data_IF_741747382869
#
_entry.id   IF_741747382869
#
_cell.length_a   1.000
_cell.length_b   1.000
_cell.length_c   1.000
_cell.angle_alpha   90.00
_cell.angle_beta   90.00
_cell.angle_gamma   90.00
#
_symmetry.space_group_name_H-M   'P 1'
#
loop_
_entity.id
_entity.type
_entity.pdbx_description
1 polymer ?
#
# COMPACT_ATOMS: atom_id res chain seq x y z
N UNK A 1 -42.62 10.64 18.03
CA UNK A 1 -41.53 10.77 18.53
C UNK A 1 -40.56 11.59 17.34
N UNK A 2 -39.99 12.51 18.08
CA UNK A 2 -39.05 13.51 17.15
C UNK A 2 -37.87 12.70 17.24
N UNK A 3 -36.83 12.31 16.70
CA UNK A 3 -35.51 11.62 16.69
C UNK A 3 -34.81 12.53 16.48
N UNK A 4 -34.05 12.83 18.18
CA UNK A 4 -32.76 13.28 18.55
C UNK A 4 -31.91 12.52 18.03
N UNK A 5 -31.50 12.10 16.81
CA UNK A 5 -30.28 11.68 16.71
C UNK A 5 -29.53 13.06 15.77
N UNK A 6 -28.21 13.16 16.58
CA UNK A 6 -26.86 13.96 15.54
C UNK A 6 -26.42 12.85 14.88
N UNK A 7 -26.48 13.21 13.54
CA UNK A 7 -26.10 12.60 12.12
C UNK A 7 -24.42 13.13 11.84
N UNK A 8 -23.76 12.63 11.50
CA UNK A 8 -22.14 13.06 11.03
C UNK A 8 -22.66 12.68 9.26
N UNK A 9 -22.07 12.97 8.73
CA UNK A 9 -22.36 12.30 7.07
C UNK A 9 -20.82 11.94 6.52
N UNK A 10 -20.99 10.80 5.86
CA UNK A 10 -20.17 9.93 5.04
C UNK A 10 -20.26 10.31 3.63
N UNK A 11 -19.34 10.35 2.36
CA UNK A 11 -19.48 10.23 1.44
C UNK A 11 -18.49 9.64 0.57
N UNK A 12 -18.77 8.96 -0.54
CA UNK A 12 -17.62 8.44 -1.61
C UNK A 12 -17.37 9.79 -2.36
N UNK A 13 -16.06 9.99 -2.72
CA UNK A 13 -16.10 10.68 -3.71
C UNK A 13 -15.53 10.59 -4.83
N UNK A 14 -15.85 10.21 -6.01
CA UNK A 14 -15.42 9.30 -7.42
C UNK A 14 -14.95 11.10 -8.18
N UNK A 15 -13.76 11.24 -8.12
CA UNK A 15 -13.24 12.49 -8.78
C UNK A 15 -12.51 11.97 -10.83
N UNK A 16 -12.94 12.24 -11.35
CA UNK A 16 -12.37 12.04 -12.42
C UNK A 16 -11.34 12.82 -13.50
N UNK A 17 -10.52 12.47 -13.42
CA UNK A 17 -9.31 13.62 -14.49
C UNK A 17 -9.75 14.23 -15.39
N UNK A 18 -10.22 15.21 -15.74
CA UNK A 18 -10.71 15.59 -17.43
C UNK A 18 -9.59 14.94 -18.46
N UNK A 19 -8.31 15.80 -17.87
CA UNK A 19 -7.61 15.62 -18.74
C UNK A 19 -6.68 13.86 -19.08
N UNK A 20 -6.36 13.35 -18.31
CA UNK A 20 -5.98 11.91 -18.20
C UNK A 20 -6.89 10.75 -18.25
N UNK A 21 -8.39 11.28 -17.93
CA UNK A 21 -9.36 9.81 -17.47
C UNK A 21 -9.27 9.16 -16.57
N UNK A 22 -8.07 9.00 -15.42
CA UNK A 22 -7.80 8.53 -14.42
C UNK A 22 -9.06 8.68 -13.22
N UNK A 23 -9.52 7.70 -12.51
CA UNK A 23 -10.58 7.84 -11.60
C UNK A 23 -10.03 7.51 -10.53
N UNK A 24 -10.04 8.62 -9.43
CA UNK A 24 -9.70 8.49 -8.32
C UNK A 24 -11.02 8.15 -7.33
N UNK A 25 -10.79 7.43 -6.23
CA UNK A 25 -12.20 7.12 -4.92
C UNK A 25 -11.23 7.17 -3.83
N UNK A 26 -12.55 7.52 -2.79
CA UNK A 26 -12.11 8.05 -1.43
C UNK A 26 -12.84 8.76 -0.41
N UNK A 27 -13.19 7.82 0.78
CA UNK A 27 -14.22 8.09 1.53
C UNK A 27 -13.97 9.67 2.23
N UNK A 28 -14.72 10.49 2.54
CA UNK A 28 -15.04 11.72 3.14
C UNK A 28 -15.99 11.76 4.19
N UNK A 29 -15.46 11.79 5.53
CA UNK A 29 -16.70 11.82 6.32
C UNK A 29 -16.55 13.38 7.18
N UNK A 30 -17.63 14.11 7.30
CA UNK A 30 -17.49 14.84 8.00
C UNK A 30 -18.11 14.83 9.42
N UNK A 31 -17.37 15.15 10.05
CA UNK A 31 -17.46 14.73 11.90
C UNK A 31 -17.91 16.55 12.10
N UNK A 32 -19.62 17.07 12.65
CA UNK A 32 -19.50 18.19 13.47
C UNK A 32 -19.00 18.14 14.74
N UNK A 33 -19.03 19.68 14.92
CA UNK A 33 -18.70 19.98 16.85
C UNK A 33 -20.10 19.44 16.94
N UNK A 34 -19.90 18.92 18.42
CA UNK A 34 -21.33 18.74 19.29
C UNK A 34 -22.51 20.25 18.86
N UNK A 35 -21.73 21.14 19.45
CA UNK A 35 -22.69 23.20 19.37
C UNK A 35 -23.25 22.93 17.51
N UNK A 36 -22.47 22.43 16.83
CA UNK A 36 -22.89 22.53 15.40
C UNK A 36 -24.04 21.61 15.40
N UNK A 37 -23.99 20.27 15.13
CA UNK A 37 -24.75 19.15 15.12
C UNK A 37 -26.29 19.56 16.30
N UNK A 38 -26.27 20.24 17.05
CA UNK A 38 -27.37 20.37 17.75
C UNK A 38 -27.67 21.72 16.95
N UNK A 39 -27.45 22.59 16.37
CA UNK A 39 -28.20 23.32 15.50
C UNK A 39 -28.46 22.85 13.60
N UNK A 40 -27.67 22.70 13.28
CA UNK A 40 -27.56 21.95 11.86
C UNK A 40 -28.77 20.94 11.62
N UNK A 41 -29.54 20.93 10.66
CA UNK A 41 -30.17 20.14 10.31
C UNK A 41 -29.61 19.73 8.19
N UNK A 42 -28.59 19.92 8.10
CA UNK A 42 -28.46 20.28 6.51
C UNK A 42 -26.70 19.75 6.33
N UNK A 43 -26.71 18.62 7.44
CA UNK A 43 -24.73 18.16 7.18
C UNK A 43 -24.55 18.01 6.00
N UNK A 44 -25.72 16.83 5.71
CA UNK A 44 -25.47 16.69 3.95
C UNK A 44 -25.52 17.16 2.20
N UNK A 45 -25.69 18.62 3.12
CA UNK A 45 -25.30 19.94 2.21
C UNK A 45 -24.07 20.08 1.90
N UNK A 46 -22.73 19.95 3.01
CA UNK A 46 -21.32 19.83 2.71
C UNK A 46 -21.32 18.55 1.74
N UNK A 47 -20.19 18.86 0.56
CA UNK A 47 -19.75 17.99 -0.35
C UNK A 47 -18.08 17.89 -0.53
N UNK A 48 -17.51 17.35 -1.31
CA UNK A 48 -16.32 17.52 -1.95
C UNK A 48 -15.90 18.96 -2.37
N UNK A 49 -16.69 19.49 -2.72
CA UNK A 49 -16.25 20.57 -3.55
C UNK A 49 -16.96 22.16 -2.74
N UNK A 50 -17.49 22.02 -1.65
CA UNK A 50 -18.58 23.06 -0.68
C UNK A 50 -18.46 22.76 0.37
N UNK A 51 -18.40 23.69 0.99
CA UNK A 51 -18.83 23.78 2.58
C UNK A 51 -19.28 24.86 3.02
N UNK A 52 -20.75 24.15 3.93
CA UNK A 52 -21.61 25.22 4.44
C UNK A 52 -20.91 26.74 5.29
N UNK A 53 -21.06 27.69 5.18
CA UNK A 53 -20.27 29.19 5.66
C UNK A 53 -20.76 28.94 7.31
N UNK A 54 -21.00 28.20 7.88
CA UNK A 54 -21.55 27.96 9.48
C UNK A 54 -20.89 26.26 9.63
N UNK A 55 -20.24 25.78 8.89
CA UNK A 55 -19.59 24.57 9.33
C UNK A 55 -18.40 24.66 10.05
N UNK A 56 -18.70 23.61 11.16
CA UNK A 56 -17.83 23.64 12.50
C UNK A 56 -17.54 22.24 12.92
N UNK A 57 -16.29 21.51 13.37
CA UNK A 57 -16.16 20.03 12.98
C UNK A 57 -14.98 20.23 12.35
N UNK A 58 -14.59 18.45 12.19
CA UNK A 58 -13.73 18.15 11.28
C UNK A 58 -14.44 17.37 9.95
N UNK A 59 -13.20 17.53 9.02
CA UNK A 59 -13.56 16.56 7.82
C UNK A 59 -12.68 15.63 7.58
N UNK A 60 -12.59 14.28 7.70
CA UNK A 60 -11.84 13.13 7.34
C UNK A 60 -11.53 12.49 6.00
N UNK A 61 -10.46 12.09 5.57
CA UNK A 61 -10.13 11.27 4.16
C UNK A 61 -9.88 10.40 4.57
N UNK A 62 -10.06 9.33 3.78
CA UNK A 62 -9.84 7.86 4.14
C UNK A 62 -10.19 7.18 2.41
N UNK A 63 -8.95 6.41 2.05
CA UNK A 63 -9.13 5.26 1.22
C UNK A 63 -10.37 4.21 1.35
N UNK A 64 -10.82 3.43 0.15
CA UNK A 64 -12.01 2.99 -0.59
C UNK A 64 -12.00 1.77 0.41
N UNK A 65 -10.75 1.23 1.13
CA UNK A 65 -10.29 -0.22 2.55
C UNK A 65 -10.35 0.33 3.78
N UNK A 66 -10.68 1.83 3.79
CA UNK A 66 -10.43 2.64 5.43
C UNK A 66 -9.54 3.11 5.87
N UNK A 67 -8.16 3.32 5.46
CA UNK A 67 -6.97 3.43 5.60
C UNK A 67 -7.43 5.27 5.76
N UNK A 68 -6.69 5.86 6.75
CA UNK A 68 -6.71 7.30 7.22
C UNK A 68 -5.61 7.63 6.09
N UNK A 69 -6.14 8.95 5.54
CA UNK A 69 -5.34 9.83 4.54
C UNK A 69 -4.78 10.98 5.35
N UNK A 70 -6.14 11.73 5.25
CA UNK A 70 -6.01 13.05 5.89
C UNK A 70 -7.33 13.69 6.31
N UNK A 71 -6.91 15.16 7.11
CA UNK A 71 -8.05 15.45 7.18
C UNK A 71 -7.89 16.94 7.82
N UNK A 72 -8.79 17.99 7.96
CA UNK A 72 -9.13 19.33 8.92
C UNK A 72 -10.50 19.67 9.26
N UNK A 73 -9.55 20.32 10.14
CA UNK A 73 -10.57 20.75 11.31
C UNK A 73 -11.40 22.34 10.80
N UNK A 74 -12.56 23.01 11.03
CA UNK A 74 -13.22 23.94 10.71
C UNK A 74 -13.98 24.37 11.67
N UNK A 75 -13.91 25.46 11.93
CA UNK A 75 -14.73 26.73 12.51
C UNK A 75 -15.12 27.73 11.74
N UNK A 76 -16.18 27.96 11.62
CA UNK A 76 -17.45 28.92 11.00
C UNK A 76 -17.13 28.83 9.57
N UNK A 77 -17.07 27.62 8.89
CA UNK A 77 -16.50 26.98 7.47
C UNK A 77 -14.70 27.22 7.09
N UNK A 78 -14.38 27.79 7.85
CA UNK A 78 -13.12 28.00 7.37
C UNK A 78 -11.78 26.71 8.31
N UNK A 79 -10.99 26.67 7.22
CA UNK A 79 -10.05 25.85 7.94
C UNK A 79 -8.83 26.39 9.11
N UNK A 80 -9.09 25.57 10.10
CA UNK A 80 -8.26 26.07 11.38
C UNK A 80 -6.97 25.66 11.82
N UNK A 81 -6.70 23.83 11.07
CA UNK A 81 -5.63 22.99 11.30
C UNK A 81 -5.95 21.61 10.71
N UNK A 82 -4.77 21.12 10.32
CA UNK A 82 -4.47 19.95 9.75
C UNK A 82 -4.61 18.27 10.34
N UNK A 83 -4.86 17.80 10.41
CA UNK A 83 -4.96 16.34 10.46
C UNK A 83 -4.21 15.09 9.36
N UNK A 84 -3.28 14.72 10.25
CA UNK A 84 -2.45 13.79 9.45
C UNK A 84 -2.43 12.21 10.87
N UNK A 85 -1.94 11.06 9.63
CA UNK A 85 -1.55 9.91 10.19
C UNK A 85 0.28 10.52 10.87
N UNK A 86 0.22 9.70 11.98
CA UNK A 86 1.72 9.87 12.58
C UNK A 86 2.24 9.47 11.68
N UNK A 87 3.47 10.49 11.26
CA UNK A 87 4.82 9.46 10.65
C UNK A 87 5.94 9.35 11.48
N UNK A 88 6.33 7.90 12.04
CA UNK A 88 7.34 7.11 12.60
C UNK A 88 8.45 7.92 12.08
N UNK A 89 9.04 8.40 13.17
CA UNK A 89 10.58 9.52 12.67
C UNK A 89 11.54 8.28 12.81
N UNK A 90 11.52 6.67 12.97
CA UNK A 90 12.80 6.05 13.18
C UNK A 90 12.93 5.86 11.35
N UNK A 91 11.95 5.80 10.04
CA UNK A 91 12.13 5.76 8.87
C UNK A 91 12.54 7.54 7.90
N UNK A 92 13.05 8.30 8.81
CA UNK A 92 13.82 9.33 7.61
C UNK A 92 12.53 10.34 7.75
N UNK A 93 11.39 10.82 8.41
CA UNK A 93 10.84 12.03 8.53
C UNK A 93 11.58 13.37 7.91
N UNK A 94 11.20 14.16 7.33
CA UNK A 94 12.27 15.55 7.59
C UNK A 94 12.33 15.69 8.80
N UNK A 95 13.81 15.65 9.00
CA UNK A 95 14.30 16.49 10.38
C UNK A 95 13.40 18.37 10.09
N UNK A 96 13.23 18.65 11.19
CA UNK A 96 12.70 20.22 11.73
C UNK A 96 13.53 20.69 10.74
N UNK A 97 13.30 21.62 10.00
CA UNK A 97 14.34 22.51 9.16
C UNK A 97 13.73 23.52 9.94
N UNK A 98 14.41 23.93 10.90
CA UNK A 98 14.02 25.40 11.70
C UNK A 98 14.92 26.18 10.75
N UNK A 99 14.06 26.85 9.65
CA UNK A 99 14.25 27.99 8.90
C UNK A 99 13.48 28.97 8.67
N UNK A 100 13.05 29.53 9.71
CA UNK A 100 11.95 30.77 9.50
C UNK A 100 12.07 31.53 8.92
N UNK A 101 11.29 31.71 8.28
CA UNK A 101 11.07 33.04 7.24
C UNK A 101 9.23 33.34 7.70
N UNK A 102 9.23 33.99 8.57
CA UNK A 102 8.04 35.08 8.95
C UNK A 102 6.62 34.78 8.70
N UNK A 103 5.97 34.67 9.55
CA UNK A 103 4.22 35.09 9.96
C UNK A 103 3.46 33.38 9.64
N UNK A 104 4.00 32.61 10.21
CA UNK A 104 2.50 31.47 10.91
C UNK A 104 3.69 30.48 11.83
N UNK A 105 3.32 30.69 13.51
CA UNK A 105 3.62 29.25 13.61
C UNK A 105 2.99 27.88 13.69
N UNK A 106 3.58 26.65 12.80
CA UNK A 106 3.15 25.36 13.31
C UNK A 106 3.49 24.77 14.42
N UNK A 107 2.08 24.53 15.57
CA UNK A 107 2.20 23.94 16.55
C UNK A 107 1.97 22.84 16.58
N UNK A 108 2.15 21.55 16.30
CA UNK A 108 1.73 20.31 16.21
C UNK A 108 2.15 19.07 17.40
N UNK A 109 0.75 18.69 17.83
CA UNK A 109 0.39 18.02 19.03
C UNK A 109 0.11 16.60 18.49
N UNK A 110 0.66 15.46 19.07
CA UNK A 110 0.39 14.76 18.83
C UNK A 110 -0.95 13.60 19.53
N UNK A 111 -2.17 13.47 19.36
CA UNK A 111 -3.41 12.49 20.09
C UNK A 111 -3.27 11.50 19.46
N UNK A 112 -2.82 10.26 20.36
CA UNK A 112 -3.07 9.15 20.39
C UNK A 112 -4.83 8.30 21.47
N UNK A 113 -5.25 7.82 20.58
CA UNK A 113 -6.39 7.19 21.42
C UNK A 113 -6.52 5.43 20.99
N UNK A 114 -6.25 5.29 22.29
CA UNK A 114 -6.98 3.40 22.17
C UNK A 114 -7.97 3.30 21.00
N UNK A 115 -8.09 2.30 20.46
CA UNK A 115 -9.31 1.91 19.66
C UNK A 115 -9.55 0.20 20.07
N UNK A 116 -10.51 -0.13 20.37
CA UNK A 116 -10.97 -1.05 21.05
C UNK A 116 -11.89 -1.96 20.35
N UNK A 117 -11.34 -2.85 19.32
CA UNK A 117 -12.32 -3.83 18.67
C UNK A 117 -12.33 -5.05 19.45
N UNK A 118 -13.36 -6.14 18.93
CA UNK A 118 -13.67 -7.28 18.83
C UNK A 118 -13.41 -8.35 18.47
N UNK A 119 -12.61 -9.38 18.38
CA UNK A 119 -12.16 -10.57 17.80
C UNK A 119 -12.78 -11.92 18.35
N UNK A 120 -13.67 -12.40 16.89
CA UNK A 120 -14.15 -13.47 17.45
C UNK A 120 -13.88 -14.79 17.22
N UNK A 121 -13.57 -15.59 17.47
CA UNK A 121 -13.19 -16.87 17.31
C UNK A 121 -13.96 -18.14 16.95
N UNK A 122 -14.25 -19.04 16.12
CA UNK A 122 -14.82 -20.36 16.57
C UNK A 122 -13.51 -21.70 16.84
N UNK A 123 -14.00 -21.82 17.71
CA UNK A 123 -14.01 -23.27 18.64
C UNK A 123 -14.60 -24.44 18.45
N UNK A 124 -14.20 -25.35 17.59
CA UNK A 124 -14.44 -26.33 17.01
C UNK A 124 -14.57 -27.36 18.53
N UNK A 125 -15.31 -28.14 19.13
CA UNK A 125 -14.84 -29.13 19.92
C UNK A 125 -15.23 -30.95 19.92
N UNK A 126 -14.89 -31.70 19.87
CA UNK A 126 -14.85 -33.03 19.50
C UNK A 126 -15.10 -34.03 21.52
N UNK A 127 -16.40 -34.69 21.23
CA UNK A 127 -16.64 -35.34 22.72
C UNK A 127 -17.05 -36.49 22.33
N UNK A 128 -16.37 -37.75 23.20
CA UNK A 128 -16.64 -38.93 22.72
C UNK A 128 -17.81 -39.88 23.71
N UNK A 129 -19.51 -39.95 23.07
CA UNK A 129 -19.82 -40.12 24.13
C UNK A 129 -20.39 -42.25 23.75
N UNK A 130 -20.17 -42.41 24.95
CA UNK A 130 -20.52 -43.87 24.61
C UNK A 130 -21.79 -44.54 23.93
N UNK A 131 -22.95 -43.76 24.04
CA UNK A 131 -24.16 -43.96 23.23
C UNK A 131 -24.12 -43.26 22.33
N UNK A 132 -23.93 -42.21 21.58
CA UNK A 132 -24.20 -41.37 20.55
C UNK A 132 -23.07 -41.21 19.50
N UNK A 133 -21.66 -42.02 19.95
CA UNK A 133 -20.64 -41.43 18.94
C UNK A 133 -19.93 -40.16 19.04
N UNK A 134 -19.52 -40.06 17.99
CA UNK A 134 -18.73 -38.34 18.42
C UNK A 134 -19.35 -37.49 18.05
N UNK A 135 -19.38 -36.55 19.40
CA UNK A 135 -20.26 -35.55 19.10
C UNK A 135 -19.77 -34.57 18.93
N UNK A 136 -20.18 -33.14 17.98
CA UNK A 136 -18.92 -32.27 17.12
C UNK A 136 -20.16 -31.07 17.88
N UNK A 137 -19.48 -29.87 18.97
CA UNK A 137 -19.96 -28.53 18.95
C UNK A 137 -19.24 -27.93 18.80
N UNK A 138 -19.80 -26.64 18.53
CA UNK A 138 -18.72 -24.95 18.13
C UNK A 138 -19.45 -24.06 19.33
N UNK A 139 -18.02 -23.87 20.23
CA UNK A 139 -18.39 -22.54 21.05
C UNK A 139 -17.43 -21.27 20.34
N UNK A 140 -18.77 -20.16 20.68
CA UNK A 140 -17.82 -18.63 20.05
C UNK A 140 -17.58 -18.24 20.85
N UNK A 141 -16.16 -17.67 21.34
CA UNK A 141 -15.39 -16.97 22.24
C UNK A 141 -15.16 -15.49 21.29
N UNK A 142 -15.73 -14.34 21.75
CA UNK A 142 -15.35 -12.83 21.40
C UNK A 142 -14.06 -12.39 22.13
N UNK A 143 -13.04 -11.62 22.22
CA UNK A 143 -11.99 -10.96 23.54
C UNK A 143 -11.86 -9.74 22.54
N UNK A 144 -11.75 -8.77 23.78
CA UNK A 144 -11.78 -7.11 23.19
C UNK A 144 -10.05 -7.68 22.83
N UNK A 145 -9.92 -6.79 21.73
CA UNK A 145 -8.89 -6.05 21.48
C UNK A 145 -8.03 -4.61 21.47
N UNK A 146 -7.30 -4.44 21.45
CA UNK A 146 -7.47 -2.85 21.65
C UNK A 146 -5.57 -2.32 21.61
N UNK A 147 -5.68 -1.48 20.58
CA UNK A 147 -3.92 -0.65 19.84
C UNK A 147 -4.30 0.86 20.27
N UNK A 148 -3.24 1.39 19.85
CA UNK A 148 -3.16 2.76 20.14
C UNK A 148 -2.92 3.09 18.31
N UNK A 149 -3.84 4.13 18.57
CA UNK A 149 -3.65 5.24 16.81
C UNK A 149 -3.68 6.19 17.05
N UNK A 150 -2.19 6.95 16.62
CA UNK A 150 -2.31 8.38 16.76
C UNK A 150 -2.54 9.22 15.33
N UNK A 151 -2.66 10.10 15.80
CA UNK A 151 -3.35 11.34 14.63
C UNK A 151 -2.31 12.60 15.35
N UNK A 152 -1.49 13.27 14.23
CA UNK A 152 -1.04 14.81 14.73
C UNK A 152 -1.68 15.48 14.04
N UNK A 153 -2.19 16.75 14.45
CA UNK A 153 -2.70 18.06 14.81
C UNK A 153 -2.30 18.99 14.85
N UNK A 154 -1.68 19.70 13.80
CA UNK A 154 -1.11 21.05 13.64
C UNK A 154 -1.69 22.19 13.61
N UNK A 155 -2.19 22.89 14.46
CA UNK A 155 -2.64 24.44 14.22
C UNK A 155 -2.18 25.35 14.10
N UNK A 156 -2.05 26.74 13.31
CA UNK A 156 -1.08 27.41 12.72
C UNK A 156 -1.83 28.71 13.56
N UNK A 157 -1.32 29.26 14.20
CA UNK A 157 -1.79 30.83 15.04
C UNK A 157 -0.35 32.16 14.49
N UNK A 158 -1.07 33.06 14.64
CA UNK A 158 -0.62 34.49 14.14
C UNK A 158 0.19 34.64 15.45
N UNK A 159 1.35 34.74 15.54
CA UNK A 159 2.59 35.32 16.35
C UNK A 159 2.48 36.95 16.96
N UNK A 160 1.31 37.69 15.90
CA UNK A 160 1.21 38.80 15.75
C UNK A 160 2.08 39.99 15.47
N UNK A 161 3.14 39.38 14.71
CA UNK A 161 3.84 41.05 13.93
C UNK A 161 2.76 41.15 12.80
N UNK A 162 2.71 42.32 13.29
CA UNK A 162 1.39 43.48 12.47
C UNK A 162 2.93 43.74 11.15
N UNK A 163 2.56 42.81 9.98
CA UNK A 163 2.36 43.05 8.41
C UNK A 163 1.24 42.83 7.69
N UNK A 164 0.77 43.87 7.31
CA UNK A 164 -0.48 44.07 6.20
C UNK A 164 -0.22 43.11 4.77
N UNK A 165 0.05 42.22 5.12
CA UNK A 165 -0.20 41.32 3.50
C UNK A 165 -0.62 40.18 3.86
N UNK A 166 -2.36 39.95 3.62
CA UNK A 166 -3.14 39.37 3.69
C UNK A 166 -3.01 37.86 2.47
N UNK A 167 -1.38 37.56 2.25
CA UNK A 167 -1.48 36.84 1.41
C UNK A 167 -2.34 35.16 1.92
N UNK A 168 -3.12 35.18 1.97
CA UNK A 168 -3.96 33.85 2.28
C UNK A 168 -3.96 32.97 0.72
N UNK A 169 -3.17 33.07 -0.23
CA UNK A 169 -3.12 32.13 -1.06
C UNK A 169 -2.07 30.60 -0.67
N UNK A 170 -1.70 30.76 0.37
CA UNK A 170 -1.41 29.28 0.23
C UNK A 170 -2.15 28.00 0.12
N UNK A 171 -1.89 27.35 -1.26
CA UNK A 171 -2.69 26.34 -1.70
C UNK A 171 -2.50 25.02 -0.66
N UNK A 172 -3.82 25.33 0.21
CA UNK A 172 -3.48 23.62 1.73
C UNK A 172 -3.77 22.61 0.04
N UNK A 173 -3.27 21.43 0.73
CA UNK A 173 -3.39 19.86 -0.01
C UNK A 173 -4.40 19.78 -0.34
N UNK A 174 -4.91 19.27 -1.48
CA UNK A 174 -6.57 18.61 -1.74
C UNK A 174 -6.83 17.90 -1.10
N UNK A 175 -7.76 17.79 0.00
CA UNK A 175 -8.73 16.84 1.09
C UNK A 175 -8.06 15.42 0.46
N UNK A 176 -7.65 14.68 0.75
CA UNK A 176 -7.43 12.58 0.12
C UNK A 176 -6.17 12.80 -0.51
N UNK A 177 -5.41 14.15 -0.82
CA UNK A 177 -3.82 13.75 -1.54
C UNK A 177 -2.79 13.46 0.06
N UNK A 178 -2.18 12.20 -0.84
CA UNK A 178 -0.87 11.94 -0.11
C UNK A 178 0.63 13.00 -0.06
N UNK A 179 0.39 13.95 -0.67
CA UNK A 179 0.95 14.85 -0.98
C UNK A 179 1.59 15.59 0.45
N UNK A 180 2.85 15.44 1.17
CA UNK A 180 3.57 16.43 2.26
C UNK A 180 4.37 17.65 1.00
N UNK A 181 3.97 19.12 1.34
CA UNK A 181 4.10 20.02 0.59
C UNK A 181 6.26 19.99 0.60
N UNK A 182 6.81 20.03 -0.20
CA UNK A 182 7.81 20.37 -0.67
C UNK A 182 8.06 21.40 -1.94
N UNK A 183 8.05 22.50 -1.36
CA UNK A 183 7.85 24.11 -2.28
C UNK A 183 8.90 24.37 -2.25
N UNK A 184 10.03 24.03 -2.99
CA UNK A 184 11.26 24.41 -3.79
C UNK A 184 11.10 24.98 -5.14
N UNK A 185 10.84 26.56 -4.97
CA UNK A 185 10.94 27.62 -6.13
C UNK A 185 11.43 27.08 -7.36
N UNK A 186 11.66 26.38 -8.77
CA UNK A 186 11.87 27.77 -9.48
C UNK A 186 11.19 27.59 -11.09
N UNK A 187 10.50 28.97 -10.67
CA UNK A 187 10.18 29.45 -12.13
C UNK A 187 10.23 28.64 -14.26
N UNK A 188 8.90 28.63 -14.15
CA UNK A 188 8.70 29.12 -16.40
C UNK A 188 8.63 27.95 -17.01
N UNK A 189 7.74 28.12 -18.07
CA UNK A 189 7.81 28.08 -19.30
C UNK A 189 7.41 26.01 -19.13
N UNK A 190 6.17 26.42 -19.74
CA UNK A 190 5.45 24.94 -20.73
C UNK A 190 6.21 23.84 -20.45
N UNK A 191 6.15 22.43 -19.42
CA UNK A 191 6.28 21.63 -19.36
C UNK A 191 5.15 20.62 -19.52
N UNK A 192 5.18 19.43 -20.38
CA UNK A 192 4.30 18.35 -20.30
C UNK A 192 4.26 18.14 -18.97
N UNK A 193 2.66 17.35 -18.31
CA UNK A 193 3.16 17.19 -17.11
C UNK A 193 3.52 15.39 -17.26
N UNK A 194 5.11 15.29 -17.03
CA UNK A 194 5.66 14.01 -17.26
C UNK A 194 5.17 12.99 -15.36
N UNK A 195 4.48 12.04 -15.49
CA UNK A 195 4.11 11.35 -14.54
C UNK A 195 5.80 10.86 -13.61
N UNK A 196 5.75 11.55 -12.79
CA UNK A 196 6.78 11.39 -11.80
C UNK A 196 7.55 9.73 -11.84
N UNK A 197 6.49 8.62 -12.11
CA UNK A 197 6.86 7.13 -12.38
C UNK A 197 7.37 7.09 -13.68
N UNK A 198 7.27 7.86 -14.29
CA UNK A 198 7.39 7.39 -16.21
C UNK A 198 8.89 8.11 -16.29
N UNK A 199 8.81 9.16 -15.53
CA UNK A 199 10.53 9.67 -15.14
C UNK A 199 11.32 8.81 -14.43
N UNK A 200 10.76 8.06 -13.22
CA UNK A 200 11.74 7.05 -12.55
C UNK A 200 12.14 5.86 -13.39
N UNK A 201 11.03 5.62 -14.19
CA UNK A 201 11.13 4.78 -15.31
C UNK A 201 12.38 4.62 -16.33
N UNK A 202 11.85 5.69 -16.68
CA UNK A 202 13.29 6.04 -17.97
C UNK A 202 14.79 6.23 -17.37
N UNK A 203 14.43 6.76 -15.84
CA UNK A 203 16.14 6.98 -15.13
C UNK A 203 16.54 5.43 -14.77
N UNK A 204 15.46 4.87 -14.17
CA UNK A 204 16.15 3.44 -13.99
C UNK A 204 16.43 2.93 -14.86
N UNK A 205 15.61 2.81 -16.05
CA UNK A 205 15.87 1.95 -17.44
C UNK A 205 17.35 2.28 -18.17
N UNK A 206 18.02 3.67 -17.49
CA UNK A 206 19.22 3.50 -18.15
C UNK A 206 20.23 3.19 -17.79
N UNK A 207 20.34 2.88 -16.30
CA UNK A 207 21.15 2.53 -15.52
C UNK A 207 21.02 0.52 -15.84
N UNK A 208 19.51 -0.26 -15.89
CA UNK A 208 19.21 -1.57 -16.04
C UNK A 208 20.07 -1.63 -17.50
N UNK A 209 19.81 -0.91 -18.43
CA UNK A 209 20.12 -1.06 -19.66
C UNK A 209 21.63 -1.28 -19.75
N UNK A 210 22.68 -0.32 -19.12
CA UNK A 210 23.79 -0.94 -19.22
C UNK A 210 24.12 -2.12 -18.19
N UNK A 211 23.59 -2.26 -17.20
CA UNK A 211 24.00 -3.68 -16.19
C UNK A 211 23.50 -5.03 -17.44
N UNK A 212 22.63 -4.87 -18.16
CA UNK A 212 22.48 -6.07 -18.70
C UNK A 212 23.03 -6.44 -19.94
N UNK A 213 23.24 -5.08 -20.86
CA UNK A 213 23.52 -5.25 -21.76
C UNK A 213 25.71 -5.82 -21.40
N UNK A 214 26.28 -5.03 -20.32
CA UNK A 214 27.57 -5.98 -19.54
C UNK A 214 27.25 -7.30 -19.73
N UNK A 215 25.90 -8.24 -19.69
CA UNK A 215 26.08 -9.21 -19.96
C UNK A 215 25.86 -10.01 -21.08
N UNK A 216 26.15 -9.11 -22.10
CA UNK A 216 25.40 -9.59 -22.93
C UNK A 216 23.50 -9.57 -23.78
N UNK A 217 23.21 -9.13 -22.78
CA UNK A 217 21.80 -9.05 -23.34
C UNK A 217 21.01 -7.57 -23.79
N UNK A 218 20.76 -7.70 -24.84
CA UNK A 218 20.19 -6.25 -25.62
C UNK A 218 18.81 -5.99 -25.48
N UNK A 219 18.70 -5.39 -24.12
CA UNK A 219 17.00 -5.25 -23.54
C UNK A 219 16.13 -4.77 -24.48
N UNK A 220 16.55 -3.72 -25.47
CA UNK A 220 16.17 -3.13 -27.09
C UNK A 220 15.11 -4.15 -27.91
N UNK A 221 15.56 -5.37 -27.67
CA UNK A 221 14.98 -6.28 -28.12
C UNK A 221 13.22 -6.81 -27.51
N UNK A 222 13.76 -6.51 -26.41
CA UNK A 222 12.27 -6.98 -25.50
C UNK A 222 10.93 -5.48 -25.80
N UNK A 223 9.99 -6.18 -24.92
CA UNK A 223 9.08 -4.71 -25.05
C UNK A 223 8.74 -4.79 -23.57
N UNK A 224 9.35 -3.75 -23.09
CA UNK A 224 9.11 -3.35 -21.80
C UNK A 224 8.29 -2.38 -21.39
N UNK A 225 6.93 -2.48 -20.10
CA UNK A 225 6.39 -1.28 -20.20
C UNK A 225 6.12 -1.06 -19.02
N UNK A 226 6.17 0.18 -18.29
CA UNK A 226 5.93 0.12 -16.76
C UNK A 226 4.13 -0.21 -16.67
N UNK A 227 3.95 -0.45 -15.20
CA UNK A 227 2.54 -0.76 -14.68
C UNK A 227 2.08 0.56 -14.04
N UNK A 228 1.28 1.47 -14.21
CA UNK A 228 0.92 2.26 -13.23
C UNK A 228 -0.01 2.28 -12.67
N UNK A 229 -0.87 0.95 -12.27
CA UNK A 229 -1.82 0.46 -11.38
C UNK A 229 -1.57 -0.69 -10.81
N UNK A 230 -2.00 -0.90 -9.87
CA UNK A 230 -1.94 -1.98 -8.58
C UNK A 230 -1.34 -3.11 -9.33
N UNK A 231 0.18 -3.80 -8.78
CA UNK A 231 0.10 -5.15 -8.94
C UNK A 231 0.81 -5.70 -8.15
N UNK A 232 0.43 -7.05 -7.29
CA UNK A 232 1.56 -7.85 -6.61
C UNK A 232 2.92 -8.49 -6.97
N UNK A 233 2.80 -8.32 -7.99
CA UNK A 233 4.53 -8.78 -8.60
C UNK A 233 5.74 -7.74 -8.46
N UNK A 234 7.13 -7.77 -8.69
CA UNK A 234 8.14 -7.25 -9.67
C UNK A 234 8.12 -6.69 -10.83
N UNK A 235 7.66 -7.81 -11.43
CA UNK A 235 7.28 -7.87 -12.52
C UNK A 235 6.78 -9.14 -13.63
N UNK A 236 5.93 -9.19 -14.70
CA UNK A 236 5.60 -10.40 -15.14
C UNK A 236 5.60 -10.12 -16.85
N UNK A 237 5.95 -11.25 -17.21
CA UNK A 237 5.14 -11.78 -18.71
C UNK A 237 3.88 -11.64 -19.02
N UNK A 238 3.40 -10.79 -20.53
CA UNK A 238 2.61 -10.52 -20.76
C UNK A 238 1.77 -12.10 -21.22
N UNK A 239 0.37 -12.32 -21.27
CA UNK A 239 -0.09 -13.53 -22.47
C UNK A 239 0.56 -13.47 -24.37
N UNK A 240 1.17 -12.18 -24.28
CA UNK A 240 1.49 -11.98 -25.85
C UNK A 240 3.04 -12.62 -26.15
N UNK A 241 3.36 -13.19 -24.54
CA UNK A 241 4.65 -13.78 -24.77
C UNK A 241 5.69 -12.53 -25.23
N UNK A 242 5.93 -11.70 -25.87
CA UNK A 242 6.69 -10.49 -26.29
C UNK A 242 6.76 -9.39 -25.29
N UNK A 243 5.80 -9.17 -24.25
CA UNK A 243 5.73 -7.48 -23.39
C UNK A 243 6.01 -8.07 -22.26
N UNK A 244 7.02 -7.51 -21.34
CA UNK A 244 7.05 -7.30 -19.70
C UNK A 244 6.77 -6.22 -19.54
N UNK A 245 6.10 -6.50 -18.17
CA UNK A 245 5.50 -5.35 -18.07
C UNK A 245 6.54 -5.05 -16.15
N UNK A 246 6.67 -4.51 -16.03
CA UNK A 246 7.25 -4.07 -14.80
C UNK A 246 6.66 -3.45 -14.15
N UNK A 247 6.22 -3.68 -12.58
CA UNK A 247 5.82 -3.08 -11.83
C UNK A 247 6.11 -1.71 -10.74
N UNK A 248 5.43 -0.52 -10.17
CA UNK A 248 5.90 0.38 -9.72
C UNK A 248 6.89 -0.19 -8.66
N UNK A 249 6.56 -1.32 -7.82
CA UNK A 249 7.01 -1.50 -6.87
C UNK A 249 8.82 -1.51 -6.75
N UNK A 250 8.74 -2.32 -8.14
CA UNK A 250 10.35 -2.84 -8.15
C UNK A 250 11.29 -1.38 -8.51
N UNK A 251 10.57 -0.41 -8.97
CA UNK A 251 11.35 0.39 -9.33
C UNK A 251 11.76 1.36 -8.01
N UNK A 252 10.39 1.62 -6.94
CA UNK A 252 10.17 2.17 -5.56
C UNK A 252 11.44 1.35 -4.56
N UNK A 253 11.33 0.04 -4.61
CA UNK A 253 12.01 -0.79 -3.22
C UNK A 253 13.36 -1.56 -3.67
N UNK A 254 13.78 -1.99 -4.55
CA UNK A 254 14.74 -2.03 -5.38
C UNK A 254 16.07 -1.69 -6.03
N UNK A 255 17.70 -1.53 -5.60
CA UNK A 255 18.39 -1.24 -6.35
C UNK A 255 18.43 -1.47 -8.26
N UNK A 256 19.30 -0.70 -8.78
CA UNK A 256 19.48 -0.77 -10.14
C UNK A 256 20.04 -2.84 -10.43
N UNK A 257 21.05 -3.37 -9.70
CA UNK A 257 21.06 -4.23 -9.74
C UNK A 257 20.19 -5.10 -9.80
N UNK A 258 19.21 -5.19 -8.63
CA UNK A 258 17.94 -5.85 -8.06
C UNK A 258 17.21 -5.40 -9.13
N UNK A 259 16.23 -4.40 -9.74
CA UNK A 259 15.67 -4.28 -10.80
C UNK A 259 16.44 -4.98 -12.69
N UNK A 260 17.92 -4.99 -12.35
CA UNK A 260 18.45 -5.55 -13.82
C UNK A 260 18.06 -6.89 -13.64
N UNK A 261 18.21 -7.81 -12.38
CA UNK A 261 17.65 -9.38 -11.79
C UNK A 261 16.17 -9.28 -12.31
N UNK A 262 15.51 -8.55 -11.70
CA UNK A 262 14.15 -8.62 -11.61
C UNK A 262 14.05 -8.77 -13.11
N UNK A 263 14.32 -7.85 -14.27
CA UNK A 263 14.04 -7.62 -15.79
C UNK A 263 14.64 -8.77 -16.30
N UNK A 264 16.12 -9.40 -15.85
CA UNK A 264 16.43 -10.28 -16.31
C UNK A 264 15.44 -11.82 -16.70
N UNK A 265 14.97 -12.17 -14.88
CA UNK A 265 13.96 -13.11 -14.95
C UNK A 265 12.81 -13.62 -15.93
N UNK A 266 12.28 -11.79 -16.18
CA UNK A 266 11.14 -11.72 -16.93
C UNK A 266 11.36 -12.06 -18.29
N UNK A 267 12.89 -11.51 -18.87
CA UNK A 267 13.68 -11.95 -19.85
C UNK A 267 13.65 -13.29 -20.31
N UNK A 268 14.39 -14.26 -19.36
CA UNK A 268 14.70 -15.34 -19.71
C UNK A 268 12.88 -16.04 -19.66
N UNK A 269 11.93 -15.76 -18.53
CA UNK A 269 10.50 -16.22 -19.43
C UNK A 269 10.50 -16.26 -20.69
N UNK A 270 10.58 -15.12 -21.24
CA UNK A 270 10.41 -14.76 -22.94
C UNK A 270 11.53 -15.34 -23.45
N UNK A 271 12.35 -16.06 -23.92
CA UNK A 271 13.18 -16.91 -24.37
C UNK A 271 13.34 -17.92 -24.11
N UNK A 272 12.61 -18.81 -22.84
CA UNK A 272 12.58 -20.29 -22.77
C UNK A 272 10.79 -20.91 -23.46
N UNK A 273 10.52 -19.54 -23.24
CA UNK A 273 8.41 -20.07 -23.54
C UNK A 273 7.72 -20.32 -22.88
N UNK A 274 8.46 -19.54 -21.37
CA UNK A 274 7.50 -19.81 -20.35
C UNK A 274 6.25 -18.52 -20.19
N UNK A 275 5.22 -18.08 -21.42
CA UNK A 275 3.96 -17.59 -20.84
C UNK A 275 3.10 -18.26 -21.56
N UNK A 276 3.05 -19.39 -22.01
CA UNK A 276 1.97 -20.33 -21.93
C UNK A 276 1.46 -21.24 -21.41
N UNK A 277 0.08 -20.44 -20.62
CA UNK A 277 0.16 -20.93 -19.28
C UNK A 277 -0.63 -19.84 -17.88
N UNK A 278 -0.54 -18.48 -18.52
CA UNK A 278 -1.80 -17.90 -17.39
C UNK A 278 -3.07 -18.90 -17.27
N UNK A 279 -3.21 -19.28 -17.09
CA UNK A 279 -4.23 -20.64 -16.56
C UNK A 279 -5.31 -20.48 -15.06
N UNK A 280 -6.15 -20.22 -15.31
CA UNK A 280 -6.74 -19.78 -13.86
C UNK A 280 -6.78 -20.80 -12.98
N UNK A 281 -5.61 -20.44 -11.68
CA UNK A 281 -5.90 -20.72 -10.83
C UNK A 281 -6.99 -21.83 -10.35
N UNK A 282 -6.55 -23.21 -10.08
CA UNK A 282 -7.59 -24.09 -9.46
C UNK A 282 -7.51 -23.69 -7.87
N UNK A 283 -8.75 -23.71 -7.78
CA UNK A 283 -8.68 -23.23 -5.88
C UNK A 283 -8.41 -24.25 -5.36
N UNK A 284 -8.00 -24.40 -3.92
CA UNK A 284 -7.61 -25.49 -3.33
C UNK A 284 -8.40 -25.64 -1.97
N UNK A 285 -9.16 -26.80 -1.93
CA UNK A 285 -9.73 -27.23 -0.70
C UNK A 285 -9.74 -28.31 -0.06
N UNK A 286 -8.88 -28.60 1.13
CA UNK A 286 -8.32 -27.13 1.82
C UNK A 286 -7.60 -26.57 1.52
N UNK A 287 -6.96 -25.09 1.65
CA UNK A 287 -6.01 -24.22 1.64
C UNK A 287 -4.33 -25.32 2.09
N UNK A 288 -3.59 -24.86 0.98
CA UNK A 288 -2.39 -25.46 1.21
C UNK A 288 -1.25 -24.30 2.19
N UNK A 289 -0.91 -25.04 3.32
CA UNK A 289 -0.18 -24.35 3.92
C UNK A 289 1.15 -24.61 3.83
N UNK A 290 2.38 -23.39 3.83
CA UNK A 290 3.43 -24.59 3.94
C UNK A 290 3.87 -23.65 5.11
N UNK A 291 5.17 -24.74 5.76
CA UNK A 291 5.98 -25.46 6.55
C UNK A 291 7.52 -24.63 6.15
N UNK A 292 7.69 -23.53 7.09
CA UNK A 292 9.20 -23.45 7.10
C UNK A 292 10.27 -24.03 7.70
N UNK A 293 11.53 -24.63 6.83
CA UNK A 293 12.05 -25.40 7.07
C UNK A 293 13.50 -24.56 7.86
N UNK A 294 14.37 -25.05 8.28
CA UNK A 294 15.65 -24.73 9.03
C UNK A 294 16.85 -23.72 7.99
N UNK A 295 16.55 -24.73 6.81
CA UNK A 295 17.46 -24.04 5.50
C UNK A 295 16.93 -22.64 5.02
N UNK A 296 15.74 -22.54 4.69
CA UNK A 296 14.86 -21.47 4.39
C UNK A 296 14.69 -20.14 5.76
N UNK A 297 14.79 -20.24 7.10
CA UNK A 297 14.19 -19.38 8.03
C UNK A 297 15.05 -18.18 7.96
N UNK A 298 16.43 -18.12 7.91
CA UNK A 298 17.12 -16.82 7.57
C UNK A 298 16.68 -15.88 6.76
N UNK A 299 16.28 -16.49 5.40
CA UNK A 299 15.62 -15.62 4.23
C UNK A 299 14.22 -15.10 4.39
N UNK A 300 13.53 -16.25 5.05
CA UNK A 300 11.79 -15.75 5.02
C UNK A 300 11.92 -14.92 6.32
N UNK A 301 13.02 -14.42 7.05
CA UNK A 301 12.45 -13.20 8.15
C UNK A 301 12.83 -12.15 7.42
N UNK A 302 13.91 -12.63 6.43
CA UNK A 302 13.86 -11.00 6.06
C UNK A 302 13.27 -10.72 5.33
N UNK A 303 12.76 -11.60 4.19
CA UNK A 303 11.51 -11.69 3.32
C UNK A 303 10.44 -10.74 3.85
N UNK A 304 9.89 -11.39 5.33
CA UNK A 304 8.91 -11.66 6.13
C UNK A 304 8.98 -9.22 6.76
N UNK A 305 10.29 -8.95 6.47
CA UNK A 305 10.54 -7.70 7.60
C UNK A 305 10.25 -7.11 6.54
N UNK A 306 10.68 -7.32 4.85
CA UNK A 306 10.73 -6.29 3.99
C UNK A 306 9.42 -6.10 3.37
N UNK A 307 8.35 -7.03 3.48
CA UNK A 307 7.12 -7.10 3.26
C UNK A 307 6.13 -6.62 4.35
N UNK A 308 6.40 -7.29 5.63
CA UNK A 308 5.38 -6.86 6.72
C UNK A 308 5.24 -5.36 6.41
N UNK A 309 3.71 -4.80 6.65
CA UNK A 309 2.66 -3.86 6.14
C UNK A 309 2.40 -3.47 7.60
N UNK A 310 2.93 -3.87 8.92
CA UNK A 310 2.16 -3.33 10.24
C UNK A 310 0.65 -4.20 10.62
N UNK A 311 0.35 -4.84 9.75
CA UNK A 311 -1.00 -5.21 10.00
C UNK A 311 -0.88 -6.60 10.41
N UNK A 312 -1.43 -6.71 11.65
CA UNK A 312 -1.94 -8.16 12.70
C UNK A 312 -0.54 -8.53 13.16
N UNK A 313 -0.01 -9.61 13.71
CA UNK A 313 1.09 -10.27 14.14
C UNK A 313 1.85 -10.73 13.07
N UNK A 314 3.92 -10.37 13.00
CA UNK A 314 3.96 -11.05 11.71
C UNK A 314 4.07 -12.37 11.59
N UNK A 315 3.44 -13.35 12.74
CA UNK A 315 3.52 -14.91 12.48
C UNK A 315 1.59 -14.69 12.19
N UNK A 316 1.24 -14.18 11.82
CA UNK A 316 -0.09 -13.78 10.89
C UNK A 316 -0.21 -13.61 10.03
N UNK A 317 0.65 -12.60 9.48
CA UNK A 317 0.90 -11.93 8.21
C UNK A 317 1.44 -12.95 7.24
N UNK A 318 2.68 -13.64 8.20
CA UNK A 318 3.27 -14.96 7.80
C UNK A 318 2.65 -15.89 6.75
N UNK A 319 1.92 -16.40 7.98
CA UNK A 319 0.61 -17.52 8.04
C UNK A 319 -0.16 -17.15 6.58
N UNK A 320 -1.48 -15.74 7.06
CA UNK A 320 -2.30 -15.65 6.29
C UNK A 320 -2.07 -15.38 4.62
N UNK A 321 -0.54 -14.36 4.78
CA UNK A 321 -0.94 -14.01 3.38
C UNK A 321 0.57 -14.59 2.30
N UNK A 322 1.76 -15.50 3.31
CA UNK A 322 2.58 -15.69 2.48
C UNK A 322 2.99 -17.10 2.63
N UNK A 323 3.00 -17.97 3.63
CA UNK A 323 2.23 -19.50 3.84
C UNK A 323 1.38 -20.45 3.41
N UNK A 324 0.14 -19.39 3.01
CA UNK A 324 -1.26 -20.16 2.82
C UNK A 324 -1.45 -19.71 0.85
N UNK A 325 -1.56 -20.81 0.30
CA UNK A 325 -2.16 -20.49 -1.23
C UNK A 325 -3.24 -21.33 -1.54
N UNK A 326 -4.28 -20.53 -1.05
CA UNK A 326 -6.23 -20.78 -1.66
C UNK A 326 -6.07 -21.44 -3.25
N UNK A 327 -4.97 -20.84 -4.24
CA UNK A 327 -5.30 -21.47 -5.09
C UNK A 327 -4.05 -21.67 -5.81
N UNK A 328 -3.62 -22.74 -6.77
CA UNK A 328 -2.55 -23.17 -7.06
C UNK A 328 -2.73 -23.05 -8.92
N UNK A 329 -1.24 -22.95 -9.58
CA UNK A 329 -0.86 -22.78 -11.07
C UNK A 329 -1.08 -24.27 -11.41
N UNK A 330 -0.51 -24.91 -12.45
CA UNK A 330 -0.25 -26.14 -12.95
C UNK A 330 1.12 -26.34 -12.50
N UNK A 331 1.24 -28.01 -12.42
CA UNK A 331 3.03 -28.11 -12.18
C UNK A 331 3.82 -27.71 -13.05
N UNK A 332 3.71 -27.65 -14.46
CA UNK A 332 4.50 -26.81 -15.47
C UNK A 332 5.05 -25.27 -15.13
N UNK A 333 3.87 -24.74 -14.52
CA UNK A 333 4.11 -23.06 -13.80
C UNK A 333 4.72 -23.39 -13.09
N UNK A 334 4.54 -23.84 -11.98
CA UNK A 334 6.21 -23.77 -11.10
C UNK A 334 7.20 -24.08 -11.01
N UNK A 335 7.38 -25.33 -12.20
CA UNK A 335 8.43 -25.69 -13.04
C UNK A 335 9.59 -24.47 -13.82
N UNK A 336 8.28 -24.01 -14.17
CA UNK A 336 8.81 -23.30 -15.43
C UNK A 336 9.75 -21.87 -14.27
N UNK A 337 8.86 -21.42 -13.01
CA UNK A 337 9.62 -20.58 -12.18
C UNK A 337 10.62 -21.05 -11.44
N UNK A 338 10.26 -22.31 -11.46
CA UNK A 338 11.79 -22.79 -10.42
C UNK A 338 12.69 -22.99 -10.91
N UNK A 339 13.28 -23.27 -12.88
CA UNK A 339 14.40 -23.37 -13.89
C UNK A 339 14.54 -21.54 -13.66
N UNK A 340 13.50 -20.78 -13.59
CA UNK A 340 13.80 -19.06 -14.02
C UNK A 340 14.30 -18.94 -12.80
N UNK A 341 14.08 -18.88 -11.64
CA UNK A 341 14.94 -18.83 -10.76
C UNK A 341 16.21 -19.55 -9.98
N UNK A 342 16.41 -20.35 -10.77
CA UNK A 342 17.91 -21.18 -10.48
C UNK A 342 18.91 -20.46 -11.14
N UNK A 343 18.27 -20.28 -12.35
CA UNK A 343 19.25 -19.43 -13.95
C UNK A 343 19.15 -18.54 -13.25
N UNK A 344 18.66 -17.35 -12.44
CA UNK A 344 18.34 -15.86 -11.85
C UNK A 344 19.80 -15.95 -11.11
N UNK A 345 20.02 -17.20 -10.52
CA UNK A 345 20.92 -17.65 -9.50
C UNK A 345 22.32 -17.54 -9.44
N UNK A 346 22.45 -17.99 -10.77
CA UNK A 346 23.68 -18.22 -11.85
C UNK A 346 23.92 -17.38 -12.40
N UNK A 347 22.98 -15.90 -12.97
CA UNK A 347 23.35 -14.74 -13.71
C UNK A 347 24.43 -14.12 -13.35
N UNK A 348 25.05 -14.19 -12.47
CA UNK A 348 26.21 -13.10 -11.89
C UNK A 348 25.61 -11.78 -11.85
N UNK A 349 24.50 -11.31 -11.80
CA UNK A 349 24.17 -9.97 -11.17
C UNK A 349 24.36 -9.54 -9.70
N UNK A 350 25.39 -8.36 -9.25
CA UNK A 350 25.30 -8.65 -8.04
C UNK A 350 24.11 -8.50 -7.59
N UNK A 351 23.46 -8.82 -6.49
CA UNK A 351 22.29 -8.55 -5.74
C UNK A 351 23.19 -8.11 -4.41
N UNK A 352 21.19 -7.34 -3.92
CA UNK A 352 21.10 -6.44 -2.61
C UNK A 352 20.67 -7.72 -2.03
N UNK A 353 20.85 -8.19 -0.27
CA UNK A 353 20.80 -9.04 0.53
C UNK A 353 19.17 -9.31 0.54
N UNK A 354 18.39 -8.01 0.75
CA UNK A 354 16.87 -8.18 0.50
C UNK A 354 16.73 -8.79 -0.57
N UNK A 355 16.69 -8.48 -1.91
CA UNK A 355 16.65 -9.17 -2.91
C UNK A 355 16.44 -10.75 -3.10
N UNK A 356 18.33 -11.26 -2.78
CA UNK A 356 18.17 -12.66 -2.44
C UNK A 356 17.60 -13.16 -1.51
N UNK A 357 17.05 -12.64 -0.74
CA UNK A 357 16.07 -13.23 0.31
C UNK A 357 14.74 -13.72 -0.73
N UNK A 358 14.03 -12.40 -1.05
CA UNK A 358 13.22 -12.78 -1.98
C UNK A 358 12.99 -13.45 -3.00
N UNK A 359 14.07 -14.13 -3.74
CA UNK A 359 14.37 -14.59 -4.67
C UNK A 359 14.15 -16.25 -3.93
N UNK A 360 15.20 -17.00 -2.89
CA UNK A 360 15.36 -17.70 -2.13
C UNK A 360 14.36 -18.29 -1.89
N UNK A 361 13.04 -17.41 -0.82
CA UNK A 361 11.84 -17.54 -0.34
C UNK A 361 10.91 -17.80 -1.35
N UNK A 362 11.15 -17.28 -2.94
CA UNK A 362 9.94 -17.69 -3.81
C UNK A 362 10.46 -18.73 -4.70
N UNK A 363 11.75 -18.96 -4.33
CA UNK A 363 12.11 -20.69 -5.27
C UNK A 363 11.96 -21.40 -4.48
N UNK A 364 11.81 -21.65 -3.06
CA UNK A 364 11.90 -22.48 -2.18
C UNK A 364 10.14 -22.91 -2.16
N UNK A 365 9.27 -21.63 -1.87
CA UNK A 365 8.02 -21.68 -2.14
C UNK A 365 7.09 -22.48 -3.11
N UNK A 366 7.75 -22.39 -4.35
CA UNK A 366 7.24 -22.73 -5.60
C UNK A 366 8.17 -24.89 -5.61
N UNK A 367 9.25 -24.59 -4.84
CA UNK A 367 9.87 -25.94 -4.93
C UNK A 367 8.53 -27.00 -3.98
N UNK A 368 8.16 -26.49 -2.82
CA UNK A 368 7.29 -26.58 -2.03
C UNK A 368 6.05 -27.34 -2.94
N UNK A 369 5.55 -26.52 -3.50
CA UNK A 369 4.33 -26.35 -4.14
C UNK A 369 4.42 -27.68 -5.23
N UNK A 370 5.29 -27.31 -5.92
CA UNK A 370 5.25 -28.26 -7.22
C UNK A 370 5.50 -29.69 -6.66
N UNK A 371 6.50 -30.16 -5.69
CA UNK A 371 5.76 -30.86 -5.02
C UNK A 371 4.85 -31.39 -4.72
N UNK A 372 4.28 -30.87 -4.04
CA UNK A 372 2.66 -31.26 -3.19
C UNK A 372 1.92 -31.54 -5.24
N UNK A 373 1.85 -31.10 -5.88
CA UNK A 373 1.35 -31.24 -6.74
C UNK A 373 1.42 -32.13 -7.73
N UNK A 374 3.04 -32.89 -7.57
CA UNK A 374 3.75 -34.14 -8.23
C UNK A 374 3.58 -35.31 -7.32
N UNK A 375 3.38 -35.30 -6.17
CA UNK A 375 3.39 -36.14 -5.08
C UNK A 375 1.93 -37.14 -5.63
N UNK A 376 2.30 -38.53 -5.85
CA UNK A 376 1.64 -39.30 -6.36
C UNK A 376 0.73 -40.07 -5.10
#
# INVERSE_FOLDING_TARGET
>A
MKSKFIRNTAKIVVEKDKLTGRIRSFVMIFIGSYDYLKKTKSMGKNTYLYRQPDFDGSVLFYEINGTFINGWKYEKGKIVASIAPKIDEENGGPKENNATSRAIVEDCTDYCYTVYDEECYEETWYDYDDECGWEVGVTYGCYTISWEECTTHCTYYDDGSDDEDDNWDEDFPAGGSNTSNNTGKNNNDNDEKIDDRETLFEESMKEVKVILKNLGIDVDQYTIKLNTEMCGTNARVMNDGTTIELCTRALTKYTHNDQASIIWHEIYHVDHGHYEGINPTTPCDPPLVLEIDDEIQPYFELYLNNEYDGYGTKEDYALGMLLTENALHTAEWYENEIETYNAELDNNIPRSENYEADMHFCLWKYQQIYEYLTKE
#
